data_IF_831752180150
#
_entry.id   IF_831752180150
#
_cell.length_a   1.000
_cell.length_b   1.000
_cell.length_c   1.000
_cell.angle_alpha   90.00
_cell.angle_beta   90.00
_cell.angle_gamma   90.00
#
_symmetry.space_group_name_H-M   'P 1'
#
loop_
_entity.id
_entity.type
_entity.pdbx_description
1 polymer ?
#
# COMPACT_ATOMS: atom_id res chain seq x y z
N UNK A 1 12.01 0.32 -31.12
CA UNK A 1 12.19 -0.58 -30.61
C UNK A 1 13.43 -0.32 -29.36
N UNK A 2 13.40 0.46 -28.14
CA UNK A 2 14.99 0.56 -27.68
C UNK A 2 14.18 0.55 -26.49
N UNK A 3 13.45 -0.71 -25.49
CA UNK A 3 13.18 -0.73 -24.10
C UNK A 3 13.30 -2.00 -23.80
N UNK A 4 14.30 -2.70 -23.83
CA UNK A 4 14.80 -4.22 -23.33
C UNK A 4 14.89 -3.73 -22.33
N UNK A 5 13.71 -3.36 -20.99
CA UNK A 5 14.50 -4.06 -19.25
C UNK A 5 14.81 -5.62 -20.05
N UNK A 6 16.22 -5.75 -19.37
CA UNK A 6 17.29 -6.59 -18.71
C UNK A 6 16.35 -7.43 -18.02
N UNK A 7 16.13 -8.71 -18.35
CA UNK A 7 15.38 -9.55 -17.63
C UNK A 7 15.47 -9.52 -15.99
N UNK A 8 16.35 -8.73 -15.43
CA UNK A 8 17.29 -8.72 -13.99
C UNK A 8 16.82 -7.21 -13.64
N UNK A 9 16.05 -5.77 -13.59
CA UNK A 9 15.79 -4.63 -13.09
C UNK A 9 14.61 -5.10 -12.66
N UNK A 10 14.74 -5.40 -11.13
CA UNK A 10 13.94 -5.33 -9.94
C UNK A 10 13.65 -3.85 -9.74
N UNK A 11 12.62 -4.15 -10.64
CA UNK A 11 12.30 -1.84 -10.12
C UNK A 11 10.66 -2.40 -9.15
N UNK A 12 10.88 -3.32 -8.14
CA UNK A 12 9.59 -3.31 -7.09
C UNK A 12 9.89 -2.20 -6.10
N UNK A 13 11.09 -1.71 -6.39
CA UNK A 13 11.45 -0.49 -4.88
C UNK A 13 11.09 0.74 -5.77
N UNK A 14 10.91 1.03 -7.05
CA UNK A 14 10.86 2.32 -7.88
C UNK A 14 9.62 2.97 -7.79
N UNK A 15 9.11 4.22 -7.34
CA UNK A 15 8.50 4.75 -7.47
C UNK A 15 7.69 4.11 -6.17
N UNK A 16 8.22 3.64 -5.57
CA UNK A 16 7.32 3.16 -3.48
C UNK A 16 7.37 3.53 -2.61
N UNK A 17 5.83 4.63 -2.00
CA UNK A 17 6.45 4.93 -1.17
C UNK A 17 6.33 4.63 0.22
N UNK A 18 7.00 5.60 1.02
CA UNK A 18 7.11 4.64 2.68
C UNK A 18 6.22 3.82 3.16
N UNK A 19 4.48 4.32 2.67
CA UNK A 19 3.71 3.16 3.25
C UNK A 19 3.05 2.22 2.58
N UNK A 20 3.85 1.93 1.17
CA UNK A 20 3.12 1.71 -0.08
C UNK A 20 3.17 0.15 0.09
N UNK A 21 1.73 -0.33 0.52
CA UNK A 21 2.18 -2.07 0.52
C UNK A 21 2.57 -2.72 -0.69
N UNK A 22 3.18 -4.06 -0.35
CA UNK A 22 3.31 -5.08 -1.91
C UNK A 22 2.10 -4.92 -3.56
N UNK A 23 0.72 -4.73 -2.49
CA UNK A 23 -0.10 -4.70 -3.36
C UNK A 23 -0.34 -3.65 -4.17
N UNK A 24 0.26 -2.56 -3.42
CA UNK A 24 0.15 -1.43 -4.71
C UNK A 24 1.27 -0.99 -5.56
N UNK A 25 0.95 -0.50 -6.29
CA UNK A 25 1.90 -0.11 -7.91
C UNK A 25 1.80 1.00 -8.20
N UNK A 26 2.85 2.42 -8.09
CA UNK A 26 2.57 3.46 -8.23
C UNK A 26 2.85 3.53 -9.62
N UNK A 27 1.77 4.17 -10.51
CA UNK A 27 1.79 4.66 -11.79
C UNK A 27 1.31 5.62 -12.32
N UNK A 28 1.76 6.67 -11.26
CA UNK A 28 0.83 8.28 -11.70
C UNK A 28 1.50 8.80 -10.39
N UNK A 29 2.33 10.10 -10.35
CA UNK A 29 2.93 10.72 -9.26
C UNK A 29 2.88 11.92 -9.25
N UNK A 30 2.64 13.19 -8.27
CA UNK A 30 2.58 14.52 -8.45
C UNK A 30 3.86 14.69 -7.60
N UNK A 31 4.61 15.03 -7.86
CA UNK A 31 6.04 15.85 -6.94
C UNK A 31 5.39 17.43 -6.54
N UNK A 32 6.36 17.74 -5.26
CA UNK A 32 6.03 19.02 -5.06
C UNK A 32 5.80 18.80 -3.15
N UNK A 33 5.51 20.14 -2.48
CA UNK A 33 5.69 20.04 -1.10
C UNK A 33 4.57 18.79 -0.42
N UNK A 34 3.73 18.73 -1.60
CA UNK A 34 2.86 17.91 -1.24
C UNK A 34 2.52 16.47 -2.04
N UNK A 35 3.50 15.70 -2.07
CA UNK A 35 3.59 14.40 -2.85
C UNK A 35 2.24 13.77 -2.69
N UNK A 36 1.85 13.29 -4.22
CA UNK A 36 0.69 12.76 -4.42
C UNK A 36 0.97 11.14 -5.62
N UNK A 37 0.13 10.04 -5.24
CA UNK A 37 1.11 9.49 -6.39
C UNK A 37 -0.67 8.18 -6.56
N UNK A 38 -0.69 7.97 -7.54
CA UNK A 38 -2.22 6.89 -7.81
C UNK A 38 -1.17 5.24 -8.36
N UNK A 39 -1.65 4.35 -7.98
CA UNK A 39 -1.17 2.99 -8.13
C UNK A 39 -2.37 1.88 -8.38
N UNK A 40 -2.00 1.41 -9.32
CA UNK A 40 -3.03 -0.21 -8.95
C UNK A 40 -2.80 -1.00 -7.95
N UNK A 41 -3.87 -1.49 -7.16
CA UNK A 41 -3.79 -2.38 -5.89
C UNK A 41 -4.10 -3.76 -6.29
N UNK A 42 -3.74 -4.73 -6.23
CA UNK A 42 -3.86 -6.31 -6.28
C UNK A 42 -3.51 -7.18 -5.40
N UNK A 43 -4.55 -7.82 -4.47
CA UNK A 43 -4.66 -8.64 -3.59
C UNK A 43 -3.86 -10.04 -4.25
N UNK A 44 -3.57 -10.03 -5.14
CA UNK A 44 -2.52 -11.29 -5.65
C UNK A 44 -1.87 -10.66 -6.61
N UNK A 45 -0.58 -10.48 -7.03
CA UNK A 45 0.05 -9.95 -8.63
C UNK A 45 0.40 -10.64 -9.35
N UNK A 46 -0.63 -12.41 -9.77
CA UNK A 46 -0.89 -12.92 -11.19
C UNK A 46 -2.23 -12.65 -11.12
N UNK A 47 -3.26 -11.58 -10.58
CA UNK A 47 -4.54 -10.84 -10.99
C UNK A 47 -4.30 -9.76 -11.67
N UNK A 48 -5.25 -9.49 -12.91
CA UNK A 48 -5.10 -7.95 -13.30
C UNK A 48 -6.11 -6.82 -12.02
N UNK A 49 -5.51 -6.03 -11.92
CA UNK A 49 -6.20 -5.10 -10.63
C UNK A 49 -7.29 -4.40 -11.08
N UNK A 50 -8.38 -4.35 -9.90
CA UNK A 50 -9.71 -4.24 -9.58
C UNK A 50 -9.98 -3.10 -9.95
N UNK A 51 -8.87 -2.28 -9.20
CA UNK A 51 -8.98 -0.53 -8.91
C UNK A 51 -7.61 -0.15 -9.23
N UNK A 52 -7.79 1.29 -8.67
CA UNK A 52 -6.49 2.39 -8.29
C UNK A 52 -6.76 3.12 -7.25
N UNK A 53 -6.05 3.37 -6.21
CA UNK A 53 -6.43 3.89 -5.12
C UNK A 53 -4.87 4.86 -4.87
N UNK A 54 -5.27 6.01 -4.09
CA UNK A 54 -4.78 7.35 -4.39
C UNK A 54 -3.86 7.52 -2.39
N UNK A 55 -2.48 7.65 -2.59
CA UNK A 55 -2.37 8.25 -1.20
C UNK A 55 -1.59 9.39 -1.06
N UNK A 56 -1.34 10.10 -0.09
CA UNK A 56 -0.10 11.20 0.23
C UNK A 56 0.43 10.86 1.23
N UNK A 57 2.19 10.53 1.07
CA UNK A 57 2.66 9.60 2.57
C UNK A 57 3.14 10.60 3.22
N UNK A 58 3.04 12.03 3.30
CA UNK A 58 3.28 12.96 4.24
C UNK A 58 1.94 13.27 5.29
N UNK A 59 0.71 12.65 4.93
CA UNK A 59 -0.09 12.94 5.56
C UNK A 59 -0.55 11.84 6.10
N UNK A 60 -0.76 10.59 5.49
CA UNK A 60 -1.22 9.19 6.44
C UNK A 60 -0.67 8.24 5.72
N UNK A 61 -0.59 7.04 6.12
CA UNK A 61 -0.46 5.57 5.53
C UNK A 61 -1.78 4.87 5.19
N UNK A 62 -2.60 5.90 4.89
CA UNK A 62 -4.55 5.29 4.25
C UNK A 62 -4.25 5.60 2.34
N UNK A 63 -4.70 4.57 1.90
CA UNK A 63 -5.14 4.68 0.51
C UNK A 63 -6.63 4.95 0.59
N UNK A 64 -6.91 5.64 -0.70
CA UNK A 64 -8.32 6.12 -1.13
C UNK A 64 -8.48 5.88 -2.56
N UNK A 65 -9.32 4.83 -2.76
CA UNK A 65 -9.88 4.41 -3.94
C UNK A 65 -10.45 5.69 -5.10
N UNK A 66 -9.92 5.82 -6.26
CA UNK A 66 -10.09 6.73 -7.24
C UNK A 66 -10.74 6.35 -8.64
N UNK A 67 -10.66 5.06 -8.68
CA UNK A 67 -11.25 4.52 -9.72
C UNK A 67 -11.42 3.02 -9.87
N UNK A 68 -12.17 2.57 -10.63
CA UNK A 68 -12.04 1.03 -11.86
C UNK A 68 -10.98 1.03 -12.73
N UNK A 69 -10.76 2.14 -12.87
CA UNK A 69 -9.59 2.35 -14.29
C UNK A 69 -8.60 3.66 -14.54
N UNK A 70 -7.47 3.73 -14.64
CA UNK A 70 -6.86 4.86 -14.82
C UNK A 70 -7.72 5.96 -15.44
N UNK A 71 -8.21 5.94 -16.44
CA UNK A 71 -9.30 7.06 -16.99
C UNK A 71 -9.77 7.32 -16.23
N UNK A 72 -10.81 6.95 -15.31
CA UNK A 72 -11.33 7.94 -14.22
C UNK A 72 -10.81 8.32 -13.02
N UNK A 73 -9.27 7.74 -13.24
CA UNK A 73 -8.45 8.15 -11.70
C UNK A 73 -7.97 9.52 -12.25
N UNK A 74 -7.59 9.50 -13.56
CA UNK A 74 -6.84 11.05 -13.99
C UNK A 74 -8.12 11.67 -14.21
N UNK A 75 -9.06 11.49 -14.93
CA UNK A 75 -10.56 12.35 -15.02
C UNK A 75 -10.63 12.95 -13.51
N UNK A 76 -10.87 12.08 -12.54
CA UNK A 76 -11.22 12.21 -11.27
C UNK A 76 -10.15 13.57 -10.71
N UNK A 77 -8.99 13.42 -11.09
CA UNK A 77 -7.77 13.90 -10.07
C UNK A 77 -7.98 15.82 -10.88
N UNK A 78 -7.93 15.56 -12.13
CA UNK A 78 -8.60 16.90 -12.78
C UNK A 78 -9.31 17.38 -12.56
N UNK A 79 -10.29 16.35 -12.57
CA UNK A 79 -12.02 17.50 -11.67
C UNK A 79 -11.39 18.25 -10.16
N UNK A 80 -10.34 17.37 -9.31
CA UNK A 80 -10.15 17.88 -8.38
C UNK A 80 -9.37 19.40 -8.51
N UNK A 81 -8.66 19.30 -9.56
CA UNK A 81 -8.01 20.17 -9.56
C UNK A 81 -8.53 21.49 -10.43
N UNK A 82 -9.84 21.60 -10.52
CA UNK A 82 -10.61 22.19 -11.18
C UNK A 82 -10.34 22.65 -12.69
N UNK A 83 -9.63 21.12 -13.30
CA UNK A 83 -9.25 21.06 -14.96
C UNK A 83 -10.07 20.89 -15.65
N UNK A 84 -11.44 20.72 -15.26
CA UNK A 84 -12.21 20.40 -16.35
C UNK A 84 -12.28 21.29 -17.50
N UNK A 85 -12.04 21.86 -17.87
CA UNK A 85 -12.01 22.90 -18.99
C UNK A 85 -10.68 22.93 -19.41
N UNK A 86 -9.59 21.96 -19.43
CA UNK A 86 -8.18 21.99 -19.38
C UNK A 86 -8.16 21.37 -20.94
N UNK A 87 -7.18 20.87 -21.85
CA UNK A 87 -7.27 20.70 -22.74
C UNK A 87 -7.05 19.15 -22.99
N UNK A 88 -6.35 18.42 -22.27
CA UNK A 88 -6.34 16.92 -21.74
C UNK A 88 -7.64 16.67 -20.92
N UNK A 89 -8.08 17.15 -20.56
CA UNK A 89 -9.67 16.63 -19.98
C UNK A 89 -10.37 15.93 -21.16
N UNK A 90 -10.60 17.06 -21.46
CA UNK A 90 -11.50 17.04 -23.46
C UNK A 90 -10.97 15.94 -24.19
N UNK A 91 -9.48 15.90 -24.61
CA UNK A 91 -9.07 15.16 -25.23
C UNK A 91 -9.39 13.31 -24.94
N UNK A 92 -8.97 13.56 -23.55
CA UNK A 92 -8.84 12.31 -22.97
C UNK A 92 -10.63 12.15 -22.60
N UNK A 93 -11.54 12.52 -22.68
CA UNK A 93 -13.11 12.27 -22.61
C UNK A 93 -13.29 11.86 -24.10
N UNK A 94 -12.51 12.82 -24.89
CA UNK A 94 -12.91 12.43 -26.41
C UNK A 94 -12.34 10.80 -26.62
N UNK A 95 -11.04 10.85 -26.32
CA UNK A 95 -10.35 9.29 -26.64
C UNK A 95 -11.11 8.30 -25.90
N UNK A 96 -11.43 8.38 -24.53
CA UNK A 96 -12.67 7.54 -24.28
C UNK A 96 -13.46 7.55 -24.81
N UNK A 97 -14.50 7.73 -25.27
CA UNK A 97 -15.46 8.09 -26.17
C UNK A 97 -15.05 7.04 -27.62
N UNK A 98 -14.62 7.56 -28.04
CA UNK A 98 -13.52 6.98 -29.71
C UNK A 98 -13.51 5.62 -29.11
N UNK A 99 -12.45 5.15 -28.21
CA UNK A 99 -12.28 3.99 -27.84
C UNK A 99 -13.35 3.18 -27.19
N UNK A 100 -14.46 3.94 -27.11
CA UNK A 100 -15.42 2.77 -25.97
C UNK A 100 -14.92 2.12 -24.53
N UNK A 101 -14.04 3.24 -24.37
CA UNK A 101 -13.65 2.38 -23.20
C UNK A 101 -14.60 2.75 -21.83
N UNK A 102 -15.17 1.92 -21.40
CA UNK A 102 -15.87 1.43 -19.94
C UNK A 102 -15.36 2.25 -18.67
N UNK A 103 -15.47 3.79 -18.21
CA UNK A 103 -15.30 4.08 -16.96
C UNK A 103 -16.27 3.52 -15.98
N UNK A 104 -15.07 2.96 -14.89
CA UNK A 104 -15.82 2.40 -13.50
C UNK A 104 -15.53 3.77 -12.46
N UNK A 105 -16.58 4.53 -12.09
CA UNK A 105 -16.44 5.18 -11.08
C UNK A 105 -15.98 4.29 -9.77
N UNK A 106 -15.38 5.39 -8.85
CA UNK A 106 -14.93 5.15 -7.29
C UNK A 106 -16.18 4.28 -6.91
N UNK A 107 -17.34 4.90 -6.26
CA UNK A 107 -18.35 4.36 -5.68
C UNK A 107 -18.64 2.75 -6.45
N UNK A 108 -18.55 2.78 -7.73
CA UNK A 108 -18.86 0.93 -8.14
C UNK A 108 -17.75 0.36 -8.12
N UNK A 109 -16.65 0.48 -7.41
CA UNK A 109 -15.28 -0.64 -6.90
C UNK A 109 -16.49 -1.34 -5.80
N UNK A 110 -16.31 -2.54 -6.63
CA UNK A 110 -16.85 -3.41 -5.04
C UNK A 110 -15.17 -3.93 -4.55
N UNK A 111 -15.38 -3.60 -3.60
CA UNK A 111 -14.09 -3.85 -2.67
C UNK A 111 -14.76 -4.23 -1.42
N UNK A 112 -14.35 -5.73 -0.97
CA UNK A 112 -14.90 -6.35 -0.05
C UNK A 112 -13.59 -7.28 0.65
N UNK A 113 -12.92 -6.59 1.22
CA UNK A 113 -11.98 -7.30 1.88
C UNK A 113 -11.91 -8.23 3.10
N UNK A 114 -11.22 -9.52 3.49
CA UNK A 114 -11.06 -9.98 4.27
C UNK A 114 -11.12 -8.98 5.96
N UNK A 115 -10.17 -8.70 5.91
CA UNK A 115 -9.91 -7.64 7.01
C UNK A 115 -9.87 -6.03 6.54
N UNK A 116 -10.45 -5.27 6.96
CA UNK A 116 -9.60 -3.59 7.05
C UNK A 116 -8.45 -3.51 7.63
N UNK A 117 -7.20 -3.25 7.16
CA UNK A 117 -6.37 -2.49 7.83
C UNK A 117 -5.91 -1.14 8.15
N UNK A 118 -5.09 -0.63 8.79
CA UNK A 118 -5.16 0.88 9.09
C UNK A 118 -4.90 1.72 7.74
N UNK A 119 -4.72 1.03 6.16
CA UNK A 119 -4.84 1.59 5.31
C UNK A 119 -5.99 1.64 4.64
N UNK A 120 -7.13 1.36 5.30
CA UNK A 120 -8.07 1.70 5.09
C UNK A 120 -8.87 0.71 3.36
N UNK A 121 -8.15 0.12 2.61
CA UNK A 121 -8.48 -0.05 2.03
C UNK A 121 -8.31 -2.01 1.79
N UNK A 122 -7.58 -2.19 2.91
CA UNK A 122 -7.97 -3.61 3.59
C UNK A 122 -6.87 -4.92 2.53
N UNK A 123 -7.13 -5.83 2.75
CA UNK A 123 -6.41 -7.27 1.90
C UNK A 123 -7.75 -8.55 1.83
N UNK A 124 -7.74 -9.24 0.72
CA UNK A 124 -8.72 -10.26 0.46
C UNK A 124 -7.71 -11.53 0.65
N UNK A 125 -7.94 -11.97 2.06
CA UNK A 125 -7.16 -13.44 2.26
C UNK A 125 -7.84 -14.39 1.76
N UNK A 126 -7.52 -15.49 1.32
CA UNK A 126 -7.75 -16.76 0.56
C UNK A 126 -8.35 -17.76 1.80
N UNK A 127 -9.25 -17.91 1.73
CA UNK A 127 -9.78 -18.96 2.88
C UNK A 127 -9.65 -20.44 2.25
N UNK A 128 -9.48 -21.34 3.26
CA UNK A 128 -9.46 -22.77 2.67
C UNK A 128 -10.34 -23.78 3.74
N UNK A 129 -11.72 -23.29 3.49
CA UNK A 129 -13.17 -24.07 4.50
C UNK A 129 -13.16 -22.69 5.32
N UNK A 130 -13.14 -22.54 6.45
CA UNK A 130 -12.96 -21.74 7.87
C UNK A 130 -11.34 -21.31 8.16
N UNK A 131 -10.47 -22.09 7.45
CA UNK A 131 -8.61 -21.77 7.72
C UNK A 131 -8.16 -20.59 6.97
N UNK A 132 -7.51 -19.69 7.26
CA UNK A 132 -6.61 -18.49 6.80
C UNK A 132 -6.67 -17.43 7.25
N UNK A 133 -7.83 -17.29 8.60
CA UNK A 133 -7.98 -15.65 8.45
C UNK A 133 -8.40 -16.09 10.36
N UNK A 134 -7.46 -15.18 10.92
CA UNK A 134 -8.45 -14.71 12.45
C UNK A 134 -7.92 -13.09 13.05
N UNK A 135 -9.17 -12.66 13.08
CA UNK A 135 -8.71 -10.90 13.50
C UNK A 135 -7.68 -10.93 14.51
N UNK A 136 -6.84 -9.62 14.33
CA UNK A 136 -6.28 -9.15 15.09
C UNK A 136 -6.70 -9.06 16.58
N UNK A 137 -5.81 -9.25 17.52
CA UNK A 137 -6.05 -8.96 19.00
C UNK A 137 -6.50 -7.98 19.88
N UNK A 138 -6.67 -6.78 18.53
CA UNK A 138 -6.49 -5.48 19.35
C UNK A 138 -7.78 -4.89 18.47
N UNK A 139 -8.47 -3.50 19.01
CA UNK A 139 -8.86 -2.35 18.17
C UNK A 139 -7.83 -1.83 17.05
N UNK A 140 -8.47 -1.16 16.31
CA UNK A 140 -7.30 0.23 15.56
C UNK A 140 -6.76 0.89 16.23
N UNK A 141 -7.77 1.38 17.09
CA UNK A 141 -7.53 2.21 18.17
C UNK A 141 -6.50 1.76 19.50
N UNK A 142 -6.33 1.12 19.89
CA UNK A 142 -5.64 0.27 20.61
C UNK A 142 -4.45 -0.45 19.96
N UNK A 143 -4.19 -0.82 19.05
CA UNK A 143 -3.17 -0.88 18.21
C UNK A 143 -2.73 0.39 17.69
N UNK A 144 -2.61 1.64 17.65
CA UNK A 144 -2.16 2.64 17.29
C UNK A 144 -1.42 2.93 18.43
N UNK A 145 -2.27 2.94 19.99
CA UNK A 145 -1.76 3.56 20.98
C UNK A 145 -0.49 2.62 21.26
N UNK A 146 -0.79 1.16 21.21
CA UNK A 146 0.65 0.06 20.86
C UNK A 146 1.54 0.29 20.22
N UNK A 147 1.37 0.72 18.90
CA UNK A 147 1.94 1.08 18.43
C UNK A 147 3.15 2.65 18.55
N UNK A 148 2.55 3.50 19.39
CA UNK A 148 2.87 4.96 20.08
C UNK A 148 3.68 4.80 20.99
N UNK A 149 3.63 3.60 21.35
CA UNK A 149 4.65 3.14 22.77
C UNK A 149 5.26 2.60 22.51
N UNK A 150 5.55 1.43 21.52
CA UNK A 150 6.40 0.63 20.89
C UNK A 150 7.24 1.75 20.60
N UNK A 151 6.86 2.56 19.86
CA UNK A 151 7.95 3.47 18.94
C UNK A 151 8.48 4.48 19.31
N UNK A 152 8.56 4.94 20.90
CA UNK A 152 8.90 5.47 21.59
C UNK A 152 10.76 5.81 21.56
N UNK A 153 10.95 6.66 21.42
CA UNK A 153 12.86 7.17 21.51
C UNK A 153 13.43 6.52 22.58
N UNK A 154 12.99 7.34 23.99
CA UNK A 154 12.78 6.60 24.90
C UNK A 154 11.98 6.13 25.56
N UNK A 155 12.46 4.98 26.34
CA UNK A 155 11.48 3.96 27.01
C UNK A 155 10.43 3.16 26.39
N UNK A 156 11.06 2.89 25.16
CA UNK A 156 10.53 2.15 24.36
C UNK A 156 9.23 0.50 25.05
N UNK A 157 7.84 0.92 24.67
CA UNK A 157 6.87 -0.13 25.68
C UNK A 157 6.65 -1.05 24.63
N UNK A 158 7.35 -2.28 24.23
CA UNK A 158 6.33 -2.70 23.24
C UNK A 158 5.77 -4.41 23.77
N UNK A 159 5.26 -4.42 25.08
CA UNK A 159 4.83 -5.41 25.30
C UNK A 159 3.77 -5.87 24.82
N UNK A 160 3.11 -5.34 24.38
CA UNK A 160 1.72 -5.50 23.72
C UNK A 160 1.55 -5.96 22.43
N UNK A 161 2.56 -5.20 21.69
CA UNK A 161 2.64 -5.39 20.16
C UNK A 161 3.40 -6.62 20.41
N UNK A 162 4.66 -7.17 21.00
CA UNK A 162 5.42 -8.35 21.28
C UNK A 162 4.16 -9.29 21.81
N UNK A 163 3.33 -9.12 22.32
CA UNK A 163 2.22 -10.27 22.51
C UNK A 163 1.43 -10.69 21.14
N UNK A 164 1.16 -9.11 20.37
CA UNK A 164 0.06 -9.80 19.20
C UNK A 164 0.83 -10.35 18.63
N UNK A 165 2.31 -10.25 17.84
CA UNK A 165 3.58 -11.02 17.64
C UNK A 165 3.41 -12.12 18.15
N UNK A 166 2.94 -12.87 19.50
CA UNK A 166 2.83 -14.35 19.68
C UNK A 166 1.91 -14.81 19.47
N UNK A 167 0.54 -14.58 19.21
CA UNK A 167 -0.25 -14.67 19.04
C UNK A 167 -0.59 -14.91 17.37
N UNK A 168 0.07 -13.96 16.39
CA UNK A 168 0.55 -14.35 15.03
C UNK A 168 1.13 -15.51 14.47
N UNK A 169 2.28 -15.86 15.85
CA UNK A 169 2.95 -17.28 15.51
C UNK A 169 1.86 -18.71 15.31
N UNK A 170 0.85 -18.46 16.97
CA UNK A 170 -0.08 -19.34 17.07
C UNK A 170 -1.08 -19.42 15.69
N UNK A 171 -1.63 -18.60 15.17
CA UNK A 171 -2.00 -18.22 13.80
C UNK A 171 -1.70 -19.18 13.02
N UNK A 172 -0.29 -18.78 12.64
CA UNK A 172 0.28 -19.40 11.50
C UNK A 172 0.39 -20.85 12.00
N UNK A 173 0.94 -21.49 12.65
CA UNK A 173 0.95 -22.74 13.01
C UNK A 173 -0.92 -23.27 13.08
N UNK A 174 -1.63 -22.82 13.08
CA UNK A 174 -2.94 -23.43 12.68
C UNK A 174 -3.70 -22.75 11.33
N UNK A 175 -2.66 -22.30 10.54
CA UNK A 175 -2.87 -22.02 9.68
C UNK A 175 -3.92 -20.71 8.97
N UNK A 176 -3.79 -19.90 10.14
CA UNK A 176 -4.12 -18.33 9.77
C UNK A 176 -3.37 -17.16 9.93
N UNK A 177 -2.82 -17.66 8.12
CA UNK A 177 -1.45 -16.67 8.00
C UNK A 177 -2.13 -15.14 8.00
N UNK A 178 -3.66 -15.41 7.44
CA UNK A 178 -4.27 -13.90 7.52
C UNK A 178 -4.05 -12.89 8.59
N UNK A 179 -3.93 -13.24 9.85
CA UNK A 179 -3.71 -12.61 11.60
C UNK A 179 -2.42 -11.72 10.95
N UNK A 180 -1.28 -12.54 10.65
CA UNK A 180 -0.24 -11.91 10.34
C UNK A 180 0.10 -11.16 8.85
N UNK A 181 -0.90 -11.04 8.13
CA UNK A 181 -0.73 -10.25 6.87
C UNK A 181 -0.92 -8.88 7.13
N UNK A 182 -2.83 -9.25 8.64
CA UNK A 182 -3.42 -7.62 8.98
C UNK A 182 -2.02 -6.92 9.83
N UNK A 183 -1.61 -7.29 10.70
CA UNK A 183 -0.69 -6.61 11.41
C UNK A 183 0.27 -6.05 11.16
N UNK A 184 0.84 -6.58 9.82
CA UNK A 184 1.80 -6.14 9.49
C UNK A 184 1.35 -5.17 8.50
N UNK A 185 0.29 -5.18 7.86
CA UNK A 185 -0.43 -3.70 6.73
C UNK A 185 -0.64 -2.74 7.86
N UNK A 186 -1.08 -3.31 8.82
CA UNK A 186 -1.02 -2.03 9.63
C UNK A 186 0.03 -1.35 10.32
N UNK A 187 0.97 -2.05 10.75
CA UNK A 187 2.37 -1.31 11.12
C UNK A 187 3.00 -0.56 10.17
N UNK A 188 2.76 -1.14 8.60
CA UNK A 188 3.46 -0.37 7.71
C UNK A 188 2.34 0.74 7.65
N UNK A 189 1.06 0.72 7.59
CA UNK A 189 0.12 1.75 7.54
C UNK A 189 0.40 2.64 8.22
N UNK A 190 0.68 2.42 9.60
CA UNK A 190 0.68 3.42 10.57
C UNK A 190 1.81 4.66 10.57
N UNK A 191 1.13 5.69 10.87
CA UNK A 191 1.77 6.84 10.41
C UNK A 191 1.86 8.06 11.48
N UNK A 192 2.54 7.68 12.80
CA UNK A 192 2.33 8.99 13.75
C UNK A 192 2.02 10.08 13.45
N UNK A 193 1.43 10.87 14.21
CA UNK A 193 1.27 12.11 14.43
C UNK A 193 2.68 13.02 15.23
N UNK A 194 3.66 13.84 13.91
CA UNK A 194 4.21 14.47 14.65
C UNK A 194 4.38 15.68 14.12
N UNK A 195 5.53 16.24 14.36
CA UNK A 195 5.74 17.65 14.07
C UNK A 195 5.61 18.06 12.34
N UNK A 196 6.90 17.15 12.10
CA UNK A 196 7.13 16.83 10.47
C UNK A 196 6.66 15.44 10.33
N UNK A 197 6.82 15.07 8.39
CA UNK A 197 6.93 14.25 7.93
C UNK A 197 7.98 13.54 8.21
N UNK A 198 9.33 13.90 8.66
CA UNK A 198 10.31 13.58 8.38
C UNK A 198 10.22 12.61 10.10
N UNK A 199 9.90 12.71 11.05
CA UNK A 199 9.82 12.55 12.42
C UNK A 199 8.83 11.34 12.70
N UNK A 200 7.71 11.57 11.68
CA UNK A 200 6.98 10.55 11.47
C UNK A 200 7.64 9.34 10.59
N UNK A 201 8.37 9.67 9.93
CA UNK A 201 8.79 8.55 9.36
C UNK A 201 10.08 7.84 9.96
N UNK A 202 11.05 8.31 10.45
CA UNK A 202 11.74 7.92 11.62
C UNK A 202 11.27 7.24 12.55
N UNK A 203 10.18 7.69 13.34
CA UNK A 203 9.43 7.17 14.45
C UNK A 203 8.75 5.39 13.96
N UNK A 204 7.67 5.43 12.82
CA UNK A 204 7.21 4.52 11.86
C UNK A 204 8.26 3.68 11.62
N UNK A 205 9.61 4.12 11.13
CA UNK A 205 10.84 2.83 10.79
C UNK A 205 11.30 2.17 11.42
N UNK A 206 10.85 2.46 13.28
CA UNK A 206 11.12 1.52 13.69
C UNK A 206 10.58 0.38 13.67
N UNK A 207 8.89 0.20 12.94
CA UNK A 207 9.08 -1.17 12.85
C UNK A 207 9.37 -1.72 12.13
N UNK A 208 10.35 -1.70 10.79
CA UNK A 208 10.34 -2.06 9.89
C UNK A 208 10.86 -3.98 10.13
N UNK A 209 11.74 -3.71 11.27
CA UNK A 209 12.29 -5.50 11.17
C UNK A 209 10.61 -6.51 11.17
N UNK A 210 9.83 -5.53 12.09
CA UNK A 210 8.49 -6.11 12.95
C UNK A 210 7.36 -6.64 11.24
N UNK A 211 7.62 -5.50 10.19
CA UNK A 211 7.07 -5.56 9.16
C UNK A 211 7.44 -6.54 8.56
N UNK A 212 8.84 -6.60 8.16
CA UNK A 212 9.70 -7.33 7.68
C UNK A 212 9.29 -9.04 8.18
N UNK A 213 9.00 -9.30 9.41
CA UNK A 213 8.98 -10.62 9.73
C UNK A 213 7.28 -10.86 9.52
N UNK A 214 6.48 -10.17 9.65
CA UNK A 214 4.94 -10.81 10.07
C UNK A 214 4.65 -10.72 7.98
N UNK A 215 4.96 -9.64 7.08
CA UNK A 215 4.56 -9.81 5.74
C UNK A 215 5.41 -10.54 5.17
N UNK A 216 6.77 -11.22 5.26
CA UNK A 216 7.69 -11.75 4.38
C UNK A 216 7.14 -13.17 4.52
N UNK A 217 6.69 -13.79 6.36
CA UNK A 217 5.47 -15.01 6.74
C UNK A 217 4.78 -15.46 6.29
N UNK A 218 3.84 -14.33 5.89
CA UNK A 218 2.48 -13.91 5.85
C UNK A 218 1.95 -14.70 4.50
N UNK A 219 3.05 -13.37 3.40
CA UNK A 219 3.10 -13.78 2.02
C UNK A 219 3.41 -14.83 1.89
N UNK A 220 4.69 -15.82 1.95
CA UNK A 220 5.09 -17.11 1.70
C UNK A 220 4.00 -18.07 2.40
N UNK A 221 3.09 -18.20 3.25
CA UNK A 221 1.95 -19.07 3.43
C UNK A 221 1.04 -19.03 2.92
N UNK A 222 0.91 -17.50 2.26
CA UNK A 222 -0.83 -17.17 1.46
C UNK A 222 -0.12 -18.01 -0.12
N UNK A 223 1.19 -18.02 0.13
CA UNK A 223 1.73 -18.70 -1.72
C UNK A 223 2.12 -17.41 -2.58
N UNK A 224 2.39 -15.91 -1.99
CA UNK A 224 2.61 -15.11 -2.85
C UNK A 224 4.15 -14.45 -2.41
N UNK A 225 5.11 -15.27 -2.37
CA UNK A 225 6.45 -14.99 -2.91
C UNK A 225 7.19 -14.38 -2.93
N UNK A 226 6.68 -13.66 -4.52
CA UNK A 226 6.87 -12.22 -4.79
C UNK A 226 6.76 -11.22 -3.96
N UNK A 227 5.20 -10.79 -3.42
CA UNK A 227 4.99 -9.85 -2.70
C UNK A 227 6.34 -10.00 -1.11
N UNK A 228 6.65 -11.04 -0.19
CA UNK A 228 7.50 -11.23 0.44
C UNK A 228 8.78 -10.94 -0.11
N UNK A 229 9.34 -10.47 -1.40
CA UNK A 229 10.69 -10.40 -1.98
C UNK A 229 10.56 -8.49 -1.74
N UNK A 230 8.74 -8.02 -2.64
CA UNK A 230 9.06 -6.18 -2.24
C UNK A 230 9.02 -6.35 -0.90
N UNK A 231 8.23 -6.37 0.09
CA UNK A 231 8.30 -6.04 0.98
C UNK A 231 9.53 -6.22 1.84
N UNK A 232 10.67 -6.93 1.97
CA UNK A 232 11.78 -7.26 2.13
C UNK A 232 12.64 -6.02 1.82
N UNK A 233 12.37 -6.13 0.30
CA UNK A 233 13.20 -5.11 -0.04
C UNK A 233 12.83 -3.42 0.06
N UNK A 234 11.80 -3.39 0.21
CA UNK A 234 11.16 -2.01 0.98
C UNK A 234 11.31 -1.56 2.07
N UNK A 235 11.74 -2.74 2.86
CA UNK A 235 11.56 -2.33 4.47
C UNK A 235 12.85 -1.64 4.64
N UNK A 236 13.83 -1.82 3.70
CA UNK A 236 15.63 -1.72 3.96
C UNK A 236 15.89 -0.53 3.35
N UNK A 237 14.62 0.37 2.04
CA UNK A 237 14.92 1.06 1.69
C UNK A 237 13.75 2.41 1.50
N UNK A 238 13.00 2.21 1.99
CA UNK A 238 11.81 3.19 1.82
C UNK A 238 12.07 3.95 2.71
N UNK A 239 13.12 4.97 3.12
CA UNK A 239 13.63 5.72 3.94
C UNK A 239 13.85 7.13 2.47
N UNK A 240 13.76 6.16 1.14
CA UNK A 240 14.15 7.30 0.20
C UNK A 240 13.51 6.58 -1.24
N UNK A 241 12.50 7.54 -1.62
CA UNK A 241 11.84 7.40 -2.76
C UNK A 241 12.62 7.02 -4.11
N UNK A 242 12.89 5.70 -4.94
CA UNK A 242 13.62 5.40 -5.50
C UNK A 242 12.79 5.75 -6.83
N UNK A 243 13.88 6.87 -7.84
CA UNK A 243 13.27 7.19 -9.04
C UNK A 243 13.86 6.64 -10.56
N UNK A 244 13.41 6.28 -11.64
CA UNK A 244 13.87 6.25 -12.85
C UNK A 244 14.59 7.28 -13.29
N UNK A 245 16.03 7.60 -13.89
CA UNK A 245 16.33 8.63 -14.37
C UNK A 245 16.13 9.12 -15.33
N UNK A 246 15.83 10.42 -15.45
CA UNK A 246 15.36 11.01 -16.20
C UNK A 246 15.99 10.92 -17.54
N UNK A 247 14.68 10.22 -18.75
CA UNK A 247 15.03 10.55 -20.14
C UNK A 247 14.86 11.46 -20.36
N UNK A 248 16.20 12.10 -20.80
CA UNK A 248 16.05 13.47 -21.55
C UNK A 248 15.23 13.29 -22.94
N UNK A 249 14.40 13.64 -22.76
CA UNK A 249 13.00 13.32 -24.44
C UNK A 249 13.79 14.79 -24.71
N UNK A 250 15.07 14.62 -25.89
CA UNK A 250 15.03 15.40 -26.93
C UNK A 250 14.10 15.65 -27.74
#
# INVERSE_FOLDING_TARGET
NKYCCSKDDDLADYYRYFHDPPEFVTVLTEDGEHPFHIGYFRDNYAKVPKFLASSNPMESGKLAIVGGDIFTAVLGRLEQKKQKKSDIYQKMITFVKENKVTLVKKNSVKRKPTCKTLNEVGIEIKLRGDIGYRPVNATNDDLVIALDNATKAEKPNSVKLDELMTYVQFANDEGDYGQGLELGLDLLAYHPSMKTSDESFEKAGRLNRRITCLLSMGYQLAGLPKFAEVIRKHMETRSQVKRLRKIDIK
#
